data_IF_204353460666
#
_entry.id   IF_204353460666
#
_cell.length_a   1.000
_cell.length_b   1.000
_cell.length_c   1.000
_cell.angle_alpha   90.00
_cell.angle_beta   90.00
_cell.angle_gamma   90.00
#
_symmetry.space_group_name_H-M   'P 1'
#
loop_
_entity.id
_entity.type
_entity.pdbx_description
1 polymer ?
#
# COMPACT_ATOMS: atom_id res chain seq x y z
N UNK A 1 -7.65 -7.37 -9.51
CA UNK A 1 -6.55 -7.39 -8.53
C UNK A 1 -6.89 -6.49 -7.36
N UNK A 2 -6.93 -7.06 -6.17
CA UNK A 2 -7.30 -6.31 -4.97
C UNK A 2 -6.09 -5.99 -4.12
N UNK A 4 -3.44 -2.59 -4.22
CA UNK A 4 -3.56 -1.34 -3.50
C UNK A 4 -4.51 -1.52 -2.32
N UNK A 5 -5.72 -2.02 -2.61
CA UNK A 5 -6.77 -2.15 -1.61
C UNK A 5 -6.25 -2.82 -0.34
N UNK A 7 -2.24 -4.06 0.37
CA UNK A 7 -1.08 -3.37 0.90
C UNK A 7 -1.50 -2.14 1.69
N UNK A 8 -2.40 -1.33 1.12
CA UNK A 8 -2.88 -0.14 1.81
C UNK A 8 -3.62 -0.57 3.08
N UNK A 10 -2.94 -4.62 5.26
CA UNK A 10 -2.14 -5.11 6.38
C UNK A 10 -1.25 -4.04 6.98
N UNK A 11 -0.94 -3.02 6.20
CA UNK A 11 -0.04 -1.97 6.64
C UNK A 11 -0.81 -0.76 7.16
N UNK A 13 -1.36 0.18 10.11
CA UNK A 13 -0.67 0.89 11.18
C UNK A 13 0.64 1.50 10.72
N UNK A 14 0.88 1.48 9.42
CA UNK A 14 2.10 2.01 8.85
C UNK A 14 1.78 2.95 7.70
N UNK A 15 2.82 3.43 7.03
CA UNK A 15 2.65 4.29 5.87
C UNK A 15 2.54 3.44 4.61
N UNK A 17 1.16 3.99 0.30
CA UNK A 17 0.49 4.70 -0.77
C UNK A 17 0.60 3.92 -2.06
N UNK A 18 -0.51 3.48 -2.58
CA UNK A 18 -0.51 2.74 -3.82
C UNK A 18 -1.02 3.61 -4.95
N UNK A 19 -0.34 3.59 -6.08
CA UNK A 19 -0.75 4.35 -7.23
C UNK A 19 -0.54 3.54 -8.49
N UNK A 21 0.71 1.01 -10.74
CA UNK A 21 1.92 0.16 -10.73
C UNK A 21 2.87 0.48 -9.57
N UNK A 22 2.65 1.61 -8.91
CA UNK A 22 3.54 2.04 -7.83
C UNK A 22 3.02 1.61 -6.48
N UNK A 23 3.90 1.00 -5.70
CA UNK A 23 3.56 0.52 -4.38
C UNK A 23 4.50 1.12 -3.34
N UNK A 24 4.07 2.18 -2.68
CA UNK A 24 4.85 2.80 -1.62
C UNK A 24 4.42 2.23 -0.28
N UNK A 26 5.98 2.06 3.94
CA UNK A 26 6.97 2.16 5.01
C UNK A 26 6.36 1.60 6.28
N UNK A 27 6.80 0.41 6.65
CA UNK A 27 6.25 -0.29 7.80
C UNK A 27 7.34 -1.05 8.53
#
# INVERSE_FOLDING_TARGET
NDXCKXLKXRYXGCEXRCDXPRYEXHCX
#
